data_IF_979396784973
#
_entry.id   IF_979396784973
#
_cell.length_a   1.000
_cell.length_b   1.000
_cell.length_c   1.000
_cell.angle_alpha   90.00
_cell.angle_beta   90.00
_cell.angle_gamma   90.00
#
_symmetry.space_group_name_H-M   'P 1'
#
loop_
_entity.id
_entity.type
_entity.pdbx_description
1 polymer ?
#
# COMPACT_ATOMS: atom_id res chain seq x y z
N UNK A 1 44.01 10.50 42.70
CA UNK A 1 44.47 9.32 42.53
C UNK A 1 43.71 8.21 41.67
N UNK A 2 43.74 8.25 40.29
CA UNK A 2 44.78 7.51 39.14
C UNK A 2 43.64 8.33 37.82
N UNK A 3 44.57 9.10 37.55
CA UNK A 3 44.57 9.42 35.89
C UNK A 3 44.55 8.79 34.91
N UNK A 4 43.77 9.01 33.71
CA UNK A 4 44.08 8.59 32.40
C UNK A 4 43.71 8.98 31.39
N UNK A 5 44.22 10.33 30.77
CA UNK A 5 43.52 10.82 29.34
C UNK A 5 44.10 9.45 28.49
N UNK A 6 43.27 9.58 27.10
CA UNK A 6 43.78 8.91 26.09
C UNK A 6 42.96 9.51 24.81
N UNK A 7 43.76 10.43 24.25
CA UNK A 7 43.80 10.99 22.91
C UNK A 7 44.61 9.91 22.12
N UNK A 8 43.56 9.90 20.94
CA UNK A 8 43.98 9.05 19.13
C UNK A 8 43.65 9.99 18.02
N UNK A 9 44.84 10.81 17.60
CA UNK A 9 44.86 11.57 16.15
C UNK A 9 44.44 10.98 14.85
N UNK A 10 43.62 11.49 14.33
CA UNK A 10 43.55 11.33 13.06
C UNK A 10 44.03 10.30 12.24
N UNK A 11 42.85 9.93 10.81
CA UNK A 11 43.41 10.12 9.58
C UNK A 11 42.49 10.27 9.05
N UNK A 12 42.54 11.39 7.99
CA UNK A 12 41.91 12.13 7.08
C UNK A 12 42.61 10.98 5.54
N UNK A 13 41.81 10.26 4.62
CA UNK A 13 42.51 9.92 3.79
C UNK A 13 41.80 10.72 2.37
N UNK A 14 42.82 11.51 1.80
CA UNK A 14 41.97 11.98 0.62
C UNK A 14 41.95 10.70 -0.64
N UNK A 15 41.35 10.96 -1.59
CA UNK A 15 40.82 11.01 -2.70
C UNK A 15 41.97 10.12 -3.70
N UNK A 16 41.19 9.06 -4.77
CA UNK A 16 42.01 8.82 -5.82
C UNK A 16 40.97 8.32 -6.83
N UNK A 17 40.89 9.79 -8.05
CA UNK A 17 40.22 9.73 -9.22
C UNK A 17 40.62 8.60 -9.94
N UNK A 18 39.69 7.90 -10.38
CA UNK A 18 39.95 6.97 -11.63
C UNK A 18 39.00 7.39 -12.87
N UNK A 19 39.80 7.67 -13.60
CA UNK A 19 39.40 8.06 -15.49
C UNK A 19 39.52 7.00 -16.38
N UNK A 20 38.74 7.46 -17.36
CA UNK A 20 38.29 6.27 -17.91
C UNK A 20 37.91 5.04 -17.78
N UNK A 21 36.75 4.24 -18.73
CA UNK A 21 36.91 4.27 -20.39
C UNK A 21 35.63 3.99 -21.26
N UNK A 22 35.41 4.71 -22.17
CA UNK A 22 34.21 4.25 -23.07
C UNK A 22 34.39 2.82 -24.05
N UNK A 23 32.98 2.17 -23.27
CA UNK A 23 33.22 0.61 -24.78
C UNK A 23 31.72 0.62 -25.30
N UNK A 24 31.98 1.46 -26.61
CA UNK A 24 31.03 1.15 -27.79
C UNK A 24 30.57 -0.27 -27.87
N UNK A 25 30.29 -0.60 -27.30
CA UNK A 25 30.07 -2.53 -28.14
C UNK A 25 28.41 -2.47 -29.09
N UNK A 26 29.05 -2.51 -30.26
CA UNK A 26 28.27 -2.68 -31.55
C UNK A 26 27.38 -4.27 -31.61
N UNK A 27 26.46 -3.99 -31.14
CA UNK A 27 25.69 -5.93 -31.33
C UNK A 27 25.23 -5.79 -32.73
N UNK A 28 25.31 -6.56 -33.57
CA UNK A 28 24.98 -6.77 -34.98
C UNK A 28 24.38 -7.80 -34.76
N UNK A 29 23.20 -7.87 -34.72
CA UNK A 29 22.08 -9.31 -34.91
C UNK A 29 21.59 -9.86 -36.02
N UNK A 30 22.67 -10.91 -36.55
CA UNK A 30 22.68 -12.04 -37.67
C UNK A 30 20.91 -12.34 -37.31
N UNK A 31 19.88 -11.58 -38.25
CA UNK A 31 19.31 -12.40 -38.55
C UNK A 31 18.66 -13.96 -38.54
N UNK A 32 18.02 -14.98 -37.99
CA UNK A 32 17.36 -15.92 -38.76
C UNK A 32 16.10 -16.22 -38.42
N UNK A 33 15.63 -16.56 -39.81
CA UNK A 33 14.66 -16.91 -39.81
C UNK A 33 13.55 -17.47 -39.07
N UNK A 34 12.77 -17.44 -38.65
CA UNK A 34 11.52 -18.39 -38.28
C UNK A 34 10.35 -18.67 -38.95
N UNK A 35 9.98 -19.75 -39.17
CA UNK A 35 8.81 -19.75 -40.41
C UNK A 35 7.56 -18.90 -39.40
N UNK A 36 6.64 -18.23 -40.18
CA UNK A 36 5.08 -18.12 -39.82
C UNK A 36 4.53 -19.20 -39.76
N UNK A 37 4.10 -19.37 -38.39
CA UNK A 37 2.59 -19.28 -37.99
C UNK A 37 1.91 -18.21 -37.19
N UNK A 38 1.09 -17.55 -38.74
CA UNK A 38 -0.01 -16.55 -38.35
C UNK A 38 -0.76 -17.00 -37.22
N UNK A 39 -0.80 -16.29 -35.92
CA UNK A 39 -1.61 -15.19 -35.63
C UNK A 39 -1.21 -14.24 -35.13
N UNK A 40 -1.29 -13.02 -35.78
CA UNK A 40 -0.84 -11.74 -34.85
C UNK A 40 -0.95 -11.20 -33.62
N UNK A 41 -0.33 -11.38 -32.82
CA UNK A 41 -1.11 -10.50 -31.47
C UNK A 41 -1.60 -8.85 -32.18
N UNK A 42 -2.72 -8.65 -31.73
CA UNK A 42 -3.98 -7.50 -32.15
C UNK A 42 -3.40 -6.93 -31.34
N UNK A 43 -2.81 -5.54 -31.89
CA UNK A 43 -1.56 -4.47 -31.04
C UNK A 43 -2.40 -4.34 -29.72
N UNK A 44 -1.12 -4.65 -28.72
CA UNK A 44 -1.33 -3.18 -27.62
C UNK A 44 -1.14 -1.99 -27.85
N UNK A 45 -2.40 -1.42 -27.93
CA UNK A 45 -2.22 0.22 -28.14
C UNK A 45 -3.37 0.38 -27.09
N UNK A 46 -3.61 -0.12 -26.25
CA UNK A 46 -5.05 0.08 -24.89
C UNK A 46 -4.05 0.47 -24.30
N UNK A 47 -4.26 1.70 -23.66
CA UNK A 47 -3.22 1.94 -21.85
C UNK A 47 -4.17 1.21 -20.87
N UNK A 48 -3.08 0.69 -20.30
CA UNK A 48 -3.89 -0.19 -18.87
C UNK A 48 -4.66 0.54 -18.36
N UNK A 49 -6.12 -0.08 -18.38
CA UNK A 49 -7.50 0.53 -17.15
C UNK A 49 -7.80 -0.47 -16.11
N UNK A 50 -7.56 0.20 -14.82
CA UNK A 50 -7.64 -0.11 -13.85
C UNK A 50 -9.25 -0.59 -13.61
N UNK A 51 -9.43 -2.07 -13.30
CA UNK A 51 -10.70 -2.33 -12.93
C UNK A 51 -11.20 -1.68 -11.78
N UNK A 52 -12.98 -1.46 -11.93
CA UNK A 52 -13.31 -1.04 -10.53
C UNK A 52 -12.99 -1.15 -9.29
N UNK A 53 -12.55 -2.51 -8.65
CA UNK A 53 -12.35 -3.20 -7.63
C UNK A 53 -11.18 -2.39 -7.03
N UNK A 54 -10.29 -2.40 -8.52
CA UNK A 54 -8.88 -1.36 -8.16
C UNK A 54 -8.81 -0.05 -8.08
N UNK A 55 -9.56 0.78 -8.85
CA UNK A 55 -9.90 1.94 -8.15
C UNK A 55 -10.27 1.92 -6.70
N UNK A 56 -11.42 0.99 -6.26
CA UNK A 56 -11.98 1.48 -4.60
C UNK A 56 -10.75 1.07 -4.16
N UNK A 57 -10.40 0.02 -3.85
CA UNK A 57 -8.72 -0.32 -3.21
C UNK A 57 -8.03 0.93 -3.15
N UNK A 58 -7.20 1.64 -4.13
CA UNK A 58 -6.81 2.87 -4.25
C UNK A 58 -7.16 3.51 -3.70
N UNK A 59 -8.64 3.88 -3.77
CA UNK A 59 -9.26 4.94 -3.09
C UNK A 59 -9.50 5.07 -0.95
N UNK A 60 -9.41 4.03 -0.76
CA UNK A 60 -9.76 3.01 0.38
C UNK A 60 -8.25 3.74 1.14
N UNK A 61 -7.12 3.06 0.21
CA UNK A 61 -5.89 3.22 1.07
C UNK A 61 -5.58 4.80 1.32
N UNK A 62 -5.99 5.85 -0.04
CA UNK A 62 -5.69 7.33 0.09
C UNK A 62 -6.67 7.84 1.33
N UNK A 63 -7.32 7.51 1.56
CA UNK A 63 -8.46 8.04 2.37
C UNK A 63 -8.16 7.81 3.87
N UNK A 64 -7.99 6.94 4.13
CA UNK A 64 -7.15 5.99 5.51
C UNK A 64 -6.42 6.57 5.73
N UNK A 65 -4.95 6.95 4.79
CA UNK A 65 -3.70 8.16 4.48
C UNK A 65 -4.03 9.09 5.42
N UNK A 66 -5.18 10.03 3.90
CA UNK A 66 -5.40 11.33 4.45
C UNK A 66 -5.86 11.75 5.93
N UNK A 67 -6.19 10.58 6.86
CA UNK A 67 -7.15 10.61 7.56
C UNK A 67 -5.66 10.23 9.08
N UNK A 68 -5.16 9.37 8.40
CA UNK A 68 -4.00 9.08 10.05
C UNK A 68 -3.74 9.88 10.75
N UNK A 69 -3.43 11.18 10.56
CA UNK A 69 -2.94 12.60 10.96
C UNK A 69 -3.71 13.37 12.31
N UNK A 70 -4.99 12.95 11.91
CA UNK A 70 -6.59 13.18 12.40
C UNK A 70 -6.60 11.64 13.65
N UNK A 71 -6.68 10.60 12.95
CA UNK A 71 -6.25 9.93 13.56
C UNK A 71 -5.84 9.57 14.96
N UNK A 72 -4.46 9.87 14.70
CA UNK A 72 -3.21 10.33 15.76
C UNK A 72 -3.26 11.20 16.54
N UNK A 73 -3.57 12.00 16.27
CA UNK A 73 -4.13 13.19 17.47
C UNK A 73 -5.42 13.40 18.31
N UNK A 74 -6.48 12.36 17.51
CA UNK A 74 -7.52 12.05 18.13
C UNK A 74 -8.72 13.32 17.91
N UNK A 75 -8.80 13.69 16.76
CA UNK A 75 -9.88 14.55 16.27
C UNK A 75 -10.26 14.22 14.91
N UNK A 76 -10.67 12.53 14.75
CA UNK A 76 -11.17 12.62 13.91
C UNK A 76 -12.55 12.47 14.35
N UNK A 77 -13.33 12.68 12.84
CA UNK A 77 -15.02 12.88 13.58
C UNK A 77 -15.66 12.22 12.86
N UNK A 78 -17.02 12.34 13.50
CA UNK A 78 -18.06 10.87 12.90
C UNK A 78 -18.27 11.12 11.46
N UNK A 79 -18.76 12.17 11.13
CA UNK A 79 -18.97 12.37 9.49
C UNK A 79 -17.41 12.01 8.93
N UNK A 80 -16.27 12.43 9.11
CA UNK A 80 -15.65 11.66 8.65
C UNK A 80 -15.72 10.14 8.40
N UNK A 81 -15.52 9.44 9.15
CA UNK A 81 -15.72 8.14 9.55
C UNK A 81 -16.88 8.10 8.33
N UNK A 82 -18.41 8.70 8.89
CA UNK A 82 -19.22 8.22 7.68
C UNK A 82 -19.16 8.34 6.68
N UNK A 83 -18.55 9.29 6.00
CA UNK A 83 -18.04 9.49 3.89
C UNK A 83 -17.26 8.14 4.13
N UNK A 84 -16.39 7.94 5.03
CA UNK A 84 -15.31 6.79 4.27
C UNK A 84 -16.31 5.22 4.71
N UNK A 85 -16.89 5.16 5.04
CA UNK A 85 -17.45 3.68 5.26
C UNK A 85 -18.46 4.26 4.15
N UNK A 86 -19.09 4.88 3.37
CA UNK A 86 -20.36 4.92 2.74
C UNK A 86 -19.16 5.23 1.31
N UNK A 87 -17.91 5.72 1.04
CA UNK A 87 -17.05 5.59 0.04
C UNK A 87 -16.97 4.14 -0.13
N UNK A 88 -16.33 3.66 1.00
CA UNK A 88 -15.87 2.28 0.91
C UNK A 88 -16.68 0.55 0.53
N UNK A 89 -17.88 1.39 1.40
CA UNK A 89 -18.92 0.30 0.74
C UNK A 89 -19.28 -0.18 -0.48
N UNK A 90 -18.50 0.39 -1.59
CA UNK A 90 -18.66 -0.05 -2.90
C UNK A 90 -17.67 -1.29 -3.73
N UNK A 91 -16.75 -1.64 -2.64
CA UNK A 91 -15.84 -2.66 -3.04
C UNK A 91 -16.28 -3.97 -2.88
N UNK A 92 -17.72 -3.82 -2.08
CA UNK A 92 -18.23 -5.27 -2.13
C UNK A 92 -19.08 -6.14 -3.42
N UNK A 93 -19.04 -5.14 -4.31
CA UNK A 93 -19.99 -5.07 -5.71
C UNK A 93 -19.07 -5.18 -6.73
N UNK A 94 -17.49 -4.14 -6.28
CA UNK A 94 -17.15 -3.59 -7.61
C UNK A 94 -16.16 -4.76 -8.42
N UNK A 95 -16.25 -5.11 -9.78
CA UNK A 95 -15.62 -5.86 -10.91
C UNK A 95 -14.32 -5.70 -10.34
N UNK A 96 -13.54 -7.25 -10.51
CA UNK A 96 -11.99 -7.19 -10.10
C UNK A 96 -11.18 -6.92 -11.59
N UNK A 97 -9.98 -7.42 -12.18
CA UNK A 97 -9.04 -7.22 -12.70
C UNK A 97 -9.12 -8.47 -13.64
N UNK A 98 -9.26 -9.74 -12.49
CA UNK A 98 -9.92 -11.43 -12.84
C UNK A 98 -10.71 -11.49 -11.75
N UNK A 99 -11.86 -11.65 -11.94
CA UNK A 99 -12.83 -12.43 -11.07
C UNK A 99 -12.62 -13.66 -10.63
N UNK A 100 -11.74 -14.46 -11.81
CA UNK A 100 -11.37 -15.88 -10.94
C UNK A 100 -10.27 -15.76 -9.75
N UNK A 101 -9.59 -14.71 -9.76
CA UNK A 101 -8.61 -14.40 -8.54
C UNK A 101 -9.00 -13.84 -7.86
N UNK A 102 -10.28 -13.33 -7.63
CA UNK A 102 -11.20 -13.76 -5.80
C UNK A 102 -12.20 -14.78 -5.66
N UNK A 103 -11.75 -14.89 -4.55
CA UNK A 103 -12.30 -16.57 -3.87
C UNK A 103 -13.25 -15.86 -3.03
N UNK A 104 -14.85 -16.96 -2.74
CA UNK A 104 -15.56 -16.42 -2.21
C UNK A 104 -15.55 -16.08 -0.67
N UNK A 105 -14.05 -16.07 0.13
CA UNK A 105 -14.04 -15.33 0.90
C UNK A 105 -13.63 -13.91 1.07
N UNK A 106 -13.55 -13.33 -0.07
CA UNK A 106 -13.08 -11.85 -0.17
C UNK A 106 -14.56 -10.72 0.19
N UNK A 107 -15.74 -11.38 0.22
CA UNK A 107 -16.68 -10.79 0.49
C UNK A 107 -17.02 -10.66 2.25
N UNK A 108 -16.48 -11.61 3.20
CA UNK A 108 -16.40 -11.72 4.54
C UNK A 108 -15.64 -10.95 4.89
N UNK A 109 -14.38 -10.50 4.07
CA UNK A 109 -13.31 -9.56 4.68
C UNK A 109 -13.75 -8.33 4.26
N UNK A 110 -14.54 -7.69 3.29
CA UNK A 110 -14.80 -6.79 2.70
C UNK A 110 -15.84 -6.21 3.95
N UNK A 111 -16.69 -6.97 4.32
CA UNK A 111 -18.10 -6.66 5.17
C UNK A 111 -16.96 -6.42 6.93
N UNK A 112 -15.88 -7.44 6.82
CA UNK A 112 -15.52 -7.27 8.20
C UNK A 112 -14.75 -5.68 8.52
N UNK A 113 -14.24 -5.15 7.37
CA UNK A 113 -13.54 -3.84 7.28
C UNK A 113 -15.03 -2.73 7.33
N UNK A 114 -15.48 -2.80 6.54
CA UNK A 114 -16.93 -1.97 7.29
C UNK A 114 -17.16 -2.14 8.28
N UNK A 115 -17.55 -3.40 9.07
CA UNK A 115 -17.72 -3.29 10.83
C UNK A 115 -16.60 -2.53 11.54
N UNK A 116 -15.48 -2.89 11.26
CA UNK A 116 -14.16 -2.27 11.79
C UNK A 116 -14.12 -0.29 11.75
N UNK A 117 -14.52 0.17 10.82
CA UNK A 117 -15.29 1.50 10.25
C UNK A 117 -16.45 1.79 11.41
N UNK A 118 -17.25 0.80 11.63
CA UNK A 118 -18.47 1.29 12.47
C UNK A 118 -17.77 1.33 13.86
N UNK A 119 -16.95 0.38 14.43
CA UNK A 119 -16.40 0.21 15.72
C UNK A 119 -15.94 1.72 15.70
N UNK A 120 -15.04 2.18 14.66
CA UNK A 120 -14.14 3.10 15.20
C UNK A 120 -14.89 4.33 15.22
N UNK A 121 -16.37 4.21 14.45
CA UNK A 121 -17.11 5.55 14.53
C UNK A 121 -17.87 5.29 16.40
N UNK A 122 -18.31 4.45 16.50
CA UNK A 122 -18.90 3.83 17.76
C UNK A 122 -18.09 4.87 18.70
N UNK A 123 -16.72 4.30 19.03
CA UNK A 123 -15.61 5.12 19.78
C UNK A 123 -15.04 6.59 19.90
N UNK A 124 -15.70 6.99 18.15
CA UNK A 124 -16.15 8.72 18.73
C UNK A 124 -16.88 8.90 19.51
N UNK A 125 -17.93 8.53 18.74
CA UNK A 125 -19.78 8.75 19.06
C UNK A 125 -19.48 8.42 20.51
N UNK A 126 -19.34 7.60 21.14
CA UNK A 126 -19.11 7.73 22.73
C UNK A 126 -18.08 8.29 23.43
N UNK A 127 -17.30 8.95 22.88
CA UNK A 127 -16.26 9.72 23.36
C UNK A 127 -15.46 8.81 24.36
N UNK A 128 -14.77 7.65 23.88
CA UNK A 128 -13.74 6.83 24.47
C UNK A 128 -12.28 7.36 24.28
N UNK A 129 -11.50 6.28 25.42
CA UNK A 129 -10.59 6.63 25.04
C UNK A 129 -9.84 6.94 23.89
N UNK A 130 -8.39 7.75 24.01
CA UNK A 130 -7.57 8.07 22.87
C UNK A 130 -7.32 6.84 21.74
N UNK A 131 -6.98 6.03 23.27
CA UNK A 131 -5.96 4.47 22.56
C UNK A 131 -7.19 3.66 22.07
N UNK A 132 -8.22 3.80 22.73
CA UNK A 132 -9.15 2.69 22.07
C UNK A 132 -9.73 2.62 20.93
N UNK A 133 -9.71 4.39 20.40
CA UNK A 133 -9.87 4.91 18.75
C UNK A 133 -8.96 4.59 17.92
N UNK A 134 -7.22 4.50 18.81
CA UNK A 134 -6.34 4.07 17.67
C UNK A 134 -6.35 2.92 17.24
N UNK A 135 -6.67 1.97 18.69
CA UNK A 135 -7.14 0.50 18.64
C UNK A 135 -8.24 0.40 17.24
N UNK A 136 -9.10 0.89 17.02
CA UNK A 136 -10.12 0.86 16.35
C UNK A 136 -9.86 1.52 14.83
N UNK A 137 -8.99 2.14 14.51
CA UNK A 137 -8.56 2.79 13.63
C UNK A 137 -7.11 1.64 13.00
N UNK A 138 -6.78 1.25 13.89
CA UNK A 138 -5.64 -0.03 13.28
C UNK A 138 -6.22 -1.32 12.82
N UNK A 139 -7.16 -1.20 13.72
CA UNK A 139 -8.18 -2.95 13.59
C UNK A 139 -8.79 -3.01 11.69
N UNK A 140 -9.67 -1.77 11.31
CA UNK A 140 -9.82 -1.64 10.30
C UNK A 140 -8.31 -1.69 8.85
N UNK A 141 -7.08 -1.17 9.51
CA UNK A 141 -6.00 -1.25 8.54
C UNK A 141 -5.65 -2.93 8.66
N UNK A 142 -5.56 -3.72 9.85
CA UNK A 142 -5.50 -5.00 9.90
C UNK A 142 -6.41 -5.57 9.16
N UNK A 143 -7.18 -5.36 9.12
CA UNK A 143 -8.63 -6.17 7.89
C UNK A 143 -7.92 -6.10 6.56
N UNK A 144 -7.59 -4.71 6.36
CA UNK A 144 -6.95 -4.58 4.77
C UNK A 144 -6.04 -5.75 4.42
N UNK A 145 -4.79 -5.64 5.76
CA UNK A 145 -3.63 -6.30 5.59
C UNK A 145 -4.20 -8.05 5.08
N UNK A 146 -5.30 -8.38 6.01
CA UNK A 146 -6.03 -9.84 5.93
C UNK A 146 -6.18 -10.27 4.77
N UNK A 147 -7.28 -9.22 4.21
CA UNK A 147 -7.87 -9.51 3.05
C UNK A 147 -6.54 -9.85 1.81
N UNK A 148 -5.78 -8.64 1.90
CA UNK A 148 -4.34 -8.65 0.95
C UNK A 148 -3.84 -9.87 0.93
N UNK A 149 -3.41 -10.51 2.28
CA UNK A 149 -2.25 -11.66 2.21
C UNK A 149 -3.22 -13.40 1.62
N UNK A 150 -4.81 -13.52 1.64
CA UNK A 150 -5.37 -14.48 1.23
C UNK A 150 -5.32 -14.09 -0.47
N UNK A 151 -6.15 -12.97 -0.85
CA UNK A 151 -6.50 -12.35 -2.24
C UNK A 151 -5.71 -12.18 -3.25
N UNK A 152 -5.17 -10.95 -2.80
CA UNK A 152 -4.46 -10.13 -3.65
C UNK A 152 -2.84 -9.66 -2.92
N UNK A 153 -2.01 -9.74 -3.19
CA UNK A 153 -0.96 -9.43 -2.06
C UNK A 153 -0.69 -7.67 -2.28
N UNK A 154 -1.08 -7.07 -2.74
CA UNK A 154 -1.37 -6.04 -2.72
C UNK A 154 0.19 -5.10 -2.41
N UNK A 155 -0.08 -3.76 -1.64
CA UNK A 155 1.21 -2.69 -0.84
C UNK A 155 0.67 -3.16 0.18
N UNK A 156 1.11 -4.21 1.01
CA UNK A 156 0.92 -4.25 2.34
C UNK A 156 1.83 -4.08 2.87
N UNK A 157 2.84 -3.36 2.50
CA UNK A 157 3.85 -2.42 3.03
C UNK A 157 3.54 -0.98 3.60
N UNK A 158 2.74 -0.40 2.14
CA UNK A 158 1.96 0.44 2.07
C UNK A 158 1.11 1.22 3.61
N UNK A 159 -0.33 -0.16 3.84
CA UNK A 159 -0.98 -0.14 4.48
C UNK A 159 -0.42 -0.28 6.12
N UNK A 160 0.48 -0.83 6.20
CA UNK A 160 0.74 -1.20 7.77
C UNK A 160 1.89 0.37 7.90
N UNK A 161 2.22 1.09 7.14
CA UNK A 161 3.01 2.34 7.37
C UNK A 161 1.42 3.26 7.63
N UNK A 162 0.24 3.31 7.29
CA UNK A 162 -0.74 4.17 7.35
C UNK A 162 -0.84 3.70 9.33
N UNK A 163 -0.77 2.69 9.89
CA UNK A 163 -1.23 2.25 11.22
C UNK A 163 -0.17 3.39 12.19
N UNK A 164 -1.23 4.00 12.99
CA UNK A 164 -1.13 5.00 14.34
C UNK A 164 -0.52 4.08 15.73
N UNK A 165 0.16 4.79 16.36
CA UNK A 165 0.47 3.99 17.86
C UNK A 165 -0.32 4.68 18.58
N UNK A 166 -0.68 3.45 19.84
CA UNK A 166 -1.65 3.52 20.61
C UNK A 166 -1.34 4.43 21.69
#
# INVERSE_FOLDING_TARGET
MITAAMSIKHKARKGLLFLTLLGVGACNPTAEEVPANTEAPTGRTGMYEASPLAVAMRSMATDMESLRAKADAGTLTVGEVDAMISAHAAMTSADATKPEDIKPSFEGYAEAYLIQLQDLRETITTQASREARLEAFNAALTTCVACHQEHCPGPISRIEKIKVQP
#
